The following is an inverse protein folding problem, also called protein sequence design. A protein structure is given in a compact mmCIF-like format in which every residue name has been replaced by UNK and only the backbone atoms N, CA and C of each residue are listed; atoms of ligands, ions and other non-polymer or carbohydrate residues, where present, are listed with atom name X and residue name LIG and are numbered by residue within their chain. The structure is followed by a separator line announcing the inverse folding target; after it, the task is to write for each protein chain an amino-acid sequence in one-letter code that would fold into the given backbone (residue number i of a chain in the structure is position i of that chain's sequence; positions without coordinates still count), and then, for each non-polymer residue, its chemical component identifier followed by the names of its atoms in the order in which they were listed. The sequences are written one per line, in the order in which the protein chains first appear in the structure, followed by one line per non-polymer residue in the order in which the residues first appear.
data_IF_498958422618
#
_entry.id   IF_498958422618
#
_cell.length_a   1.000
_cell.length_b   1.000
_cell.length_c   1.000
_cell.angle_alpha   90.00
_cell.angle_beta   90.00
_cell.angle_gamma   90.00
#
_symmetry.space_group_name_H-M   'P 1'
#
loop_
_entity.id
_entity.type
_entity.pdbx_description
1 polymer ?
#
# COMPACT_ATOMS: atom_id res chain seq x y z
N UNK A 1 -5.97 -5.99 5.15
CA UNK A 1 -7.70 -5.68 4.52
C UNK A 1 -6.83 -4.68 3.43
N UNK A 2 -7.70 -5.22 2.25
CA UNK A 2 -6.86 -4.61 0.86
C UNK A 2 -8.68 -3.73 0.75
N UNK A 3 -8.21 -2.51 0.58
CA UNK A 3 -9.53 -1.44 -0.39
C UNK A 3 -8.77 -1.40 -1.36
N UNK A 4 -10.09 -1.29 -2.63
CA UNK A 4 -10.20 -0.51 -3.49
C UNK A 4 -10.82 0.46 -3.91
N UNK A 5 -10.44 1.37 -4.54
CA UNK A 5 -10.77 2.60 -4.92
C UNK A 5 -10.72 3.10 -6.18
N UNK A 6 -11.96 2.93 -7.16
CA UNK A 6 -12.16 3.38 -8.78
C UNK A 6 -12.35 4.76 -8.55
N UNK A 7 -12.17 5.63 -10.13
CA UNK A 7 -12.20 7.09 -10.75
C UNK A 7 -13.61 7.33 -10.95
N UNK A 8 -14.45 8.12 -10.35
CA UNK A 8 -15.73 8.40 -10.88
C UNK A 8 -15.73 9.78 -10.89
N UNK A 9 -16.91 10.07 -11.36
CA UNK A 9 -16.85 11.87 -11.79
C UNK A 9 -16.89 12.94 -10.41
N UNK A 10 -17.63 12.17 -9.67
CA UNK A 10 -17.42 12.81 -8.49
C UNK A 10 -15.92 12.31 -7.29
N UNK A 11 -14.82 12.18 -7.87
CA UNK A 11 -13.60 12.08 -7.22
C UNK A 11 -13.41 10.08 -7.34
N UNK A 12 -12.59 9.61 -5.91
CA UNK A 12 -12.39 8.44 -5.64
C UNK A 12 -13.90 7.68 -4.84
N UNK A 13 -14.40 6.68 -5.54
CA UNK A 13 -15.46 5.74 -4.78
C UNK A 13 -14.63 4.42 -4.61
N UNK A 14 -14.77 4.08 -3.14
CA UNK A 14 -14.70 2.20 -2.84
C UNK A 14 -15.65 1.52 -2.88
N UNK A 15 -14.95 0.59 -3.53
CA UNK A 15 -15.60 -0.70 -4.43
C UNK A 15 -15.59 -1.94 -3.05
N UNK A 16 -17.22 -2.05 -3.40
CA UNK A 16 -17.43 -3.41 -2.27
C UNK A 16 -17.26 -4.92 -2.99
N UNK A 17 -16.51 -5.79 -3.03
CA UNK A 17 -15.85 -6.77 -3.13
C UNK A 17 -15.89 -7.88 -2.78
N UNK A 18 -16.33 -9.34 -3.23
CA UNK A 18 -16.07 -10.52 -2.73
C UNK A 18 -14.15 -11.42 -3.01
N UNK A 19 -14.02 -11.60 -1.51
CA UNK A 19 -12.20 -11.72 -1.28
C UNK A 19 -11.65 -12.46 -2.30
N UNK A 20 -12.32 -13.04 -3.33
CA UNK A 20 -11.53 -13.83 -4.14
C UNK A 20 -12.25 -13.41 -5.71
N UNK A 21 -12.65 -12.46 -5.67
CA UNK A 21 -12.39 -11.58 -6.89
C UNK A 21 -11.73 -10.92 -7.52
N UNK A 22 -11.21 -10.82 -9.01
CA UNK A 22 -10.08 -9.92 -9.66
C UNK A 22 -10.50 -8.50 -9.37
N UNK A 23 -9.16 -7.60 -9.16
CA UNK A 23 -9.14 -6.24 -9.35
C UNK A 23 -10.39 -5.48 -10.36
N UNK A 24 -11.12 -4.78 -9.80
CA UNK A 24 -11.40 -3.73 -11.29
C UNK A 24 -10.40 -3.50 -12.17
N UNK A 25 -10.76 -3.25 -13.68
CA UNK A 25 -9.86 -2.81 -14.93
C UNK A 25 -9.65 -1.23 -14.48
N UNK A 26 -10.84 -0.12 -13.92
CA UNK A 26 -10.44 0.84 -13.92
C UNK A 26 -9.85 1.07 -12.01
N UNK A 27 -9.64 0.47 -11.34
CA UNK A 27 -8.62 0.53 -9.83
C UNK A 27 -7.88 1.92 -9.81
N UNK A 28 -7.93 2.90 -9.51
CA UNK A 28 -6.55 3.71 -9.46
C UNK A 28 -5.98 3.82 -7.99
N UNK A 29 -6.34 3.31 -6.89
CA UNK A 29 -6.15 3.40 -5.85
C UNK A 29 -6.27 1.82 -4.74
N UNK A 30 -5.27 1.05 -4.44
CA UNK A 30 -4.94 -0.13 -3.60
C UNK A 30 -4.54 0.15 -2.22
N UNK A 31 -5.21 0.31 -1.03
CA UNK A 31 -4.82 0.45 0.23
C UNK A 31 -4.61 -0.83 1.17
N UNK A 32 -3.74 -1.03 0.95
CA UNK A 32 -3.15 -2.25 1.97
C UNK A 32 -3.08 -1.77 3.01
N UNK A 33 -4.12 -2.86 4.06
CA UNK A 33 -3.80 -2.28 6.05
C UNK A 33 -3.95 -3.68 6.62
N UNK A 34 -2.58 -4.05 7.37
CA UNK A 34 -2.30 -5.32 7.34
C UNK A 34 -3.09 -6.37 6.86
N UNK A 35 -2.30 -6.62 5.10
CA UNK A 35 -3.55 -6.99 4.52
C UNK A 35 -2.95 -9.03 4.48
N UNK A 36 -3.80 -9.31 4.07
CA UNK A 36 -3.40 -11.08 4.41
C UNK A 36 -2.84 -11.42 3.02
N UNK A 37 -2.10 -12.68 3.48
CA UNK A 37 -0.94 -12.88 2.02
C UNK A 37 -1.49 -13.10 0.51
N UNK A 38 -2.86 -13.52 0.79
CA UNK A 38 -3.96 -13.82 -0.40
C UNK A 38 -4.27 -12.15 -0.97
N UNK A 39 -4.28 -11.56 -0.09
CA UNK A 39 -4.31 -9.96 -0.69
C UNK A 39 -3.51 -9.22 -1.24
N UNK A 40 -2.10 -9.55 -0.12
CA UNK A 40 -0.60 -9.24 -1.28
C UNK A 40 -0.59 -10.25 -2.71
N UNK A 41 -1.14 -11.15 -2.86
CA UNK A 41 -0.68 -11.92 -4.17
C UNK A 41 -1.48 -11.23 -5.29
N UNK A 42 -2.84 -11.17 -4.33
CA UNK A 42 -3.79 -10.61 -5.81
C UNK A 42 -3.04 -9.33 -6.05
N UNK A 43 -2.58 -8.67 -5.15
CA UNK A 43 -2.03 -6.76 -6.01
C UNK A 43 -0.72 -7.45 -6.76
N UNK A 44 -0.25 -8.20 -6.16
CA UNK A 44 1.60 -8.37 -7.17
C UNK A 44 1.03 -8.90 -8.08
N UNK A 45 -0.26 -10.01 -8.30
CA UNK A 45 -0.11 -10.50 -9.74
C UNK A 45 -0.84 -9.71 -10.66
N UNK A 46 -1.60 -8.24 -10.04
CA UNK A 46 -2.12 -7.44 -10.63
C UNK A 46 -1.28 -6.30 -11.54
N UNK A 47 -0.07 -5.87 -10.48
CA UNK A 47 0.37 -4.85 -11.43
C UNK A 47 2.17 -5.27 -11.50
N UNK A 48 2.63 -6.64 -10.99
CA UNK A 48 3.25 -7.47 -12.17
C UNK A 48 4.75 -6.93 -10.68
N UNK A 49 4.66 -6.41 -9.81
CA UNK A 49 5.37 -6.32 -8.53
C UNK A 49 5.44 -6.71 -7.80
N UNK A 50 6.13 -6.38 -6.67
CA UNK A 50 6.59 -7.15 -4.92
C UNK A 50 5.76 -6.28 -4.01
N UNK A 51 5.46 -6.59 -2.89
CA UNK A 51 4.96 -5.45 -2.11
C UNK A 51 5.96 -5.56 -0.88
N UNK A 52 6.33 -4.77 -0.82
CA UNK A 52 7.69 -4.64 0.73
C UNK A 52 7.14 -5.11 1.73
N UNK A 53 8.09 -5.60 2.68
CA UNK A 53 7.68 -6.79 3.44
C UNK A 53 8.03 -5.75 4.84
N UNK A 54 7.53 -6.11 6.02
CA UNK A 54 7.81 -5.00 7.23
C UNK A 54 8.72 -4.60 7.65
N UNK A 55 9.93 -5.53 7.25
CA UNK A 55 11.15 -5.82 7.58
C UNK A 55 11.78 -4.82 6.61
N UNK A 56 11.44 -4.33 5.06
CA UNK A 56 12.18 -3.80 4.41
C UNK A 56 11.77 -2.57 4.55
N UNK A 57 10.16 -2.18 4.75
CA UNK A 57 9.75 -1.10 4.91
C UNK A 57 10.55 -0.14 6.68
N UNK A 58 11.41 -0.82 7.36
CA UNK A 58 11.84 -0.30 8.30
C UNK A 58 13.33 0.00 8.63
N UNK A 59 13.75 -0.39 7.25
CA UNK A 59 14.92 0.31 6.82
C UNK A 59 15.26 1.90 6.70
N UNK A 60 16.72 2.19 7.38
CA UNK A 60 16.17 3.57 7.62
C UNK A 60 17.22 4.64 6.95
N UNK A 61 18.27 3.68 5.44
CA UNK A 61 18.90 4.37 4.32
C UNK A 61 18.10 4.65 3.82
N UNK A 62 18.51 5.83 3.18
CA UNK A 62 17.42 7.07 1.84
C UNK A 62 17.52 5.73 0.57
N UNK A 63 18.39 4.93 0.06
CA UNK A 63 18.05 4.03 -0.91
C UNK A 63 17.07 3.63 -0.24
N UNK A 64 16.58 2.56 0.03
CA UNK A 64 15.42 1.96 1.21
C UNK A 64 13.96 2.82 0.94
N UNK A 65 14.32 4.01 1.24
CA UNK A 65 12.93 4.94 1.33
C UNK A 65 12.82 5.52 0.13
N UNK A 66 13.03 5.74 -1.25
CA UNK A 66 12.93 6.14 -1.97
C UNK A 66 13.91 5.38 -3.26
N UNK A 67 13.44 4.49 -3.89
CA UNK A 67 13.48 3.96 -5.22
C UNK A 67 13.35 3.66 -6.11
N UNK A 68 13.28 3.18 -7.54
CA UNK A 68 13.00 2.35 -9.00
C UNK A 68 13.06 0.70 -8.56
N UNK A 69 12.11 0.47 -8.80
CA UNK A 69 12.51 -1.42 -9.06
C UNK A 69 10.76 -1.41 -10.02
N UNK A 70 11.53 -2.54 -10.89
CA UNK A 70 10.36 -3.15 -11.72
C UNK A 70 9.32 -2.23 -12.18
N UNK A 71 9.81 -0.99 -12.25
CA UNK A 71 9.47 0.15 -13.31
C UNK A 71 8.20 1.24 -12.60
N UNK A 72 8.39 0.47 -11.25
CA UNK A 72 7.08 1.41 -10.22
C UNK A 72 8.19 1.96 -9.53
N UNK A 73 7.77 3.89 -8.58
CA UNK A 73 8.63 4.16 -7.84
C UNK A 73 7.87 3.85 -6.43
N UNK A 74 8.65 3.63 -6.00
CA UNK A 74 8.94 3.45 -3.93
C UNK A 74 9.12 4.17 -3.18
N UNK A 75 8.25 4.69 -2.41
CA UNK A 75 8.07 6.33 -0.99
C UNK A 75 7.87 5.57 -0.05
N UNK A 76 8.62 5.13 1.05
CA UNK A 76 8.57 4.94 2.29
C UNK A 76 8.77 5.85 3.49
N UNK A 77 7.09 6.58 3.96
CA UNK A 77 7.21 7.89 4.32
C UNK A 77 7.02 7.30 6.10
N UNK A 78 7.59 8.06 6.63
CA UNK A 78 7.40 7.84 8.31
C UNK A 78 6.71 8.78 9.09
N UNK A 79 5.52 8.39 9.37
CA UNK A 79 4.93 8.94 10.24
C UNK A 79 4.16 8.57 11.56
N UNK A 80 4.27 9.76 12.66
CA UNK A 80 3.80 9.66 13.88
C UNK A 80 2.66 9.49 14.18
N UNK A 81 2.09 8.78 14.94
CA UNK A 81 0.85 8.63 15.42
C UNK A 81 0.96 7.96 17.16
N UNK A 82 -0.18 8.10 18.28
CA UNK A 82 -0.60 8.17 19.41
C UNK A 82 0.32 9.16 20.04
N UNK A 83 0.02 10.47 19.11
CA UNK A 83 0.85 11.74 19.84
C UNK A 83 0.38 12.74 20.92
N UNK A 84 -0.90 12.00 21.44
CA UNK A 84 -1.36 12.43 22.98
C UNK A 84 -0.88 11.85 23.71
N UNK A 85 -0.23 10.63 23.86
CA UNK A 85 -0.08 9.70 24.64
C UNK A 85 1.06 9.88 25.54
N UNK A 86 1.61 8.98 26.47
CA UNK A 86 3.08 9.54 26.62
C UNK A 86 4.63 8.77 25.72
N UNK A 87 3.88 7.87 24.96
CA UNK A 87 4.63 6.79 24.08
C UNK A 87 3.84 7.07 22.93
N UNK A 88 4.42 8.34 21.96
CA UNK A 88 4.40 8.44 20.38
C UNK A 88 4.97 7.43 19.90
N UNK A 89 4.50 6.64 18.49
CA UNK A 89 4.91 5.38 17.94
C UNK A 89 5.00 6.08 16.32
N UNK A 90 6.59 5.34 15.61
CA UNK A 90 6.97 5.68 14.21
C UNK A 90 5.91 4.74 13.53
N UNK A 91 4.84 4.95 12.57
CA UNK A 91 4.49 4.23 11.75
C UNK A 91 5.36 4.27 10.67
N UNK A 92 5.68 3.28 9.21
CA UNK A 92 5.97 3.33 8.19
C UNK A 92 4.42 3.18 6.93
N UNK A 93 4.70 3.91 6.40
CA UNK A 93 3.85 3.99 5.16
C UNK A 93 4.49 3.76 3.46
N UNK A 94 4.18 2.99 2.91
CA UNK A 94 5.19 2.43 1.38
C UNK A 94 4.11 3.26 0.24
N UNK A 95 4.23 3.72 -0.33
CA UNK A 95 3.47 4.20 -2.04
C UNK A 95 4.23 3.99 -2.84
N UNK A 96 3.58 3.15 -3.77
CA UNK A 96 4.42 2.35 -5.20
C UNK A 96 3.30 3.22 -5.80
N UNK A 97 3.76 3.65 -7.20
CA UNK A 97 3.29 4.60 -8.07
C UNK A 97 3.77 3.76 -9.56
#
# INVERSE_FOLDING_TARGET
MLTVYCLVPAGLKRIERDPGAPLPEDAVWLDLFEPTPEEERLVEQRLGLDIPTREEMREIESSSRLYEEAGALYLTATVVTRLETQTPENGQITFIL
#
